data_IF_934442020605
#
_entry.id   IF_934442020605
#
_cell.length_a   1.000
_cell.length_b   1.000
_cell.length_c   1.000
_cell.angle_alpha   90.00
_cell.angle_beta   90.00
_cell.angle_gamma   90.00
#
_symmetry.space_group_name_H-M   'P 1'
#
loop_
_entity.id
_entity.type
_entity.pdbx_description
1 polymer ?
#
# COMPACT_ATOMS: atom_id res chain seq x y z
N UNK A 1 27.27 -26.88 33.55
CA UNK A 1 27.37 -26.18 32.20
C UNK A 1 26.12 -26.84 31.80
N UNK A 2 24.85 -26.02 32.30
CA UNK A 2 23.41 -27.32 31.48
C UNK A 2 23.35 -26.41 30.56
N UNK A 3 23.53 -27.09 28.72
CA UNK A 3 22.92 -26.37 27.53
C UNK A 3 21.21 -27.13 27.52
N UNK A 4 21.07 -25.55 27.62
CA UNK A 4 19.44 -25.74 27.11
C UNK A 4 19.20 -25.86 25.69
N UNK A 5 18.26 -26.99 25.80
CA UNK A 5 17.79 -26.92 24.38
C UNK A 5 17.57 -26.20 23.38
N UNK A 6 18.14 -26.19 22.37
CA UNK A 6 17.43 -25.21 21.21
C UNK A 6 15.86 -25.97 20.70
N UNK A 7 15.43 -24.93 20.78
CA UNK A 7 13.71 -25.23 20.44
C UNK A 7 13.97 -24.84 18.75
N UNK A 8 13.86 -26.28 18.00
CA UNK A 8 13.20 -26.79 16.79
C UNK A 8 12.05 -25.85 16.76
N UNK A 9 11.75 -24.94 16.05
CA UNK A 9 10.76 -24.63 15.97
C UNK A 9 10.05 -25.88 14.68
N UNK A 10 9.05 -26.62 15.18
CA UNK A 10 8.24 -27.25 14.17
C UNK A 10 7.84 -26.54 13.00
N UNK A 11 7.70 -26.68 12.14
CA UNK A 11 7.29 -26.05 10.45
C UNK A 11 5.38 -25.55 10.90
N UNK A 12 5.95 -23.97 11.96
CA UNK A 12 4.64 -24.05 12.06
C UNK A 12 3.63 -23.53 11.22
N UNK A 13 2.37 -23.36 11.26
CA UNK A 13 1.53 -23.02 10.57
C UNK A 13 1.64 -21.44 10.21
N UNK A 14 1.61 -21.64 8.84
CA UNK A 14 1.73 -20.05 8.11
C UNK A 14 1.19 -18.75 9.25
N UNK A 15 1.65 -17.67 9.04
CA UNK A 15 1.47 -16.70 9.84
C UNK A 15 0.23 -15.80 9.61
N UNK A 16 -0.27 -16.22 8.85
CA UNK A 16 -1.77 -15.33 8.12
C UNK A 16 -2.83 -16.58 7.88
N UNK A 17 -2.77 -17.79 8.47
CA UNK A 17 -3.03 -18.91 8.01
C UNK A 17 -4.90 -18.29 8.41
N UNK A 18 -5.85 -18.67 7.64
CA UNK A 18 -7.07 -18.36 7.80
C UNK A 18 -7.66 -16.83 7.51
N UNK A 19 -6.92 -15.58 7.43
CA UNK A 19 -7.11 -14.19 7.33
C UNK A 19 -7.61 -13.91 5.82
N UNK A 20 -7.77 -13.30 5.90
CA UNK A 20 -8.53 -12.87 4.54
C UNK A 20 -8.32 -11.23 4.02
N UNK A 21 -7.53 -11.21 2.97
CA UNK A 21 -6.96 -10.07 2.70
C UNK A 21 -7.58 -9.58 1.42
N UNK A 22 -7.72 -7.87 1.27
CA UNK A 22 -7.78 -7.25 0.26
C UNK A 22 -6.35 -6.65 -0.32
N UNK A 23 -6.58 -6.49 -1.36
CA UNK A 23 -4.94 -5.36 -1.97
C UNK A 23 -5.43 -4.72 -3.33
N UNK A 24 -5.06 -2.85 -2.96
CA UNK A 24 -5.71 -2.75 -4.32
C UNK A 24 -4.16 -2.25 -4.90
N UNK A 25 -4.47 -2.71 -6.15
CA UNK A 25 -3.60 -2.42 -7.43
C UNK A 25 -2.22 -3.96 -7.35
N UNK A 26 -2.74 -4.67 -7.14
CA UNK A 26 -2.32 -6.07 -6.91
C UNK A 26 -1.68 -7.28 -8.41
N UNK A 27 -2.04 -6.13 -9.51
CA UNK A 27 -1.78 -7.23 -10.31
C UNK A 27 -0.19 -6.78 -11.53
N UNK A 28 0.54 -5.96 -10.55
CA UNK A 28 1.94 -5.16 -10.82
C UNK A 28 2.93 -4.36 -9.55
N UNK A 29 3.95 -4.59 -9.48
CA UNK A 29 4.86 -3.65 -8.51
C UNK A 29 4.74 -4.31 -7.56
N UNK A 30 4.42 -3.39 -6.46
CA UNK A 30 4.49 -3.30 -5.07
C UNK A 30 3.56 -4.30 -4.98
N UNK A 31 2.29 -3.82 -4.97
CA UNK A 31 0.81 -4.75 -4.92
C UNK A 31 0.95 -6.23 -5.36
N UNK A 32 1.51 -6.24 -6.29
CA UNK A 32 1.58 -7.86 -6.75
C UNK A 32 2.87 -8.71 -5.83
N UNK A 33 3.63 -8.23 -5.70
CA UNK A 33 4.76 -8.72 -4.04
C UNK A 33 4.32 -8.60 -2.86
N UNK A 34 3.38 -7.79 -2.40
CA UNK A 34 2.21 -7.83 -1.40
C UNK A 34 1.59 -8.89 -1.29
N UNK A 35 0.51 -8.97 -2.70
CA UNK A 35 -0.30 -10.06 -2.87
C UNK A 35 0.23 -11.44 -3.04
N UNK A 36 1.82 -11.52 -3.44
CA UNK A 36 2.56 -12.85 -3.27
C UNK A 36 2.79 -13.30 -1.91
N UNK A 37 3.19 -12.23 -1.11
CA UNK A 37 3.67 -12.55 0.49
C UNK A 37 2.72 -13.23 1.57
N UNK A 38 1.60 -12.28 1.27
CA UNK A 38 0.56 -12.70 1.80
C UNK A 38 -0.23 -14.34 1.87
N UNK A 39 0.01 -14.27 -0.25
CA UNK A 39 -0.67 -16.04 -0.05
C UNK A 39 0.77 -16.61 0.40
N UNK A 40 1.90 -16.99 0.38
CA UNK A 40 2.71 -17.87 1.08
C UNK A 40 2.76 -17.21 2.54
N UNK A 41 2.37 -16.51 3.16
CA UNK A 41 1.71 -16.72 4.68
C UNK A 41 0.75 -17.12 4.79
N UNK A 42 -0.29 -17.84 4.01
CA UNK A 42 -1.18 -18.14 4.51
C UNK A 42 -2.76 -17.93 4.30
N UNK A 43 -2.83 -16.28 3.65
CA UNK A 43 -4.14 -15.78 3.93
C UNK A 43 -4.58 -16.17 2.60
N UNK A 44 -5.82 -15.85 2.61
CA UNK A 44 -6.69 -16.02 1.44
C UNK A 44 -6.86 -14.53 1.11
N UNK A 45 -6.57 -14.14 -0.72
CA UNK A 45 -5.88 -12.71 -1.00
C UNK A 45 -7.26 -12.64 -2.46
N UNK A 46 -8.30 -11.40 -1.85
CA UNK A 46 -8.51 -10.67 -3.35
C UNK A 46 -7.60 -9.73 -3.57
N UNK A 47 -7.45 -9.23 -4.76
CA UNK A 47 -7.01 -8.34 -5.73
C UNK A 47 -7.73 -7.53 -6.69
N UNK A 48 -7.50 -6.21 -6.29
CA UNK A 48 -8.06 -5.21 -7.71
C UNK A 48 -7.23 -4.80 -8.88
N UNK A 49 -7.39 -4.53 -9.82
CA UNK A 49 -6.99 -3.73 -10.64
C UNK A 49 -7.49 -2.92 -12.01
N UNK A 50 -7.61 -2.33 -12.32
CA UNK A 50 -9.04 -1.23 -13.56
C UNK A 50 -9.56 -2.04 -14.29
N UNK A 51 -8.70 -3.11 -14.97
CA UNK A 51 -8.10 -4.20 -15.87
C UNK A 51 -7.28 -5.40 -15.54
N UNK A 52 -7.77 -6.67 -16.19
CA UNK A 52 -6.79 -7.90 -16.03
C UNK A 52 -5.49 -7.93 -16.83
N UNK A 53 -5.17 -6.39 -17.66
CA UNK A 53 -4.15 -6.03 -18.23
C UNK A 53 -2.44 -6.95 -17.54
N UNK A 54 -2.80 -6.71 -15.97
CA UNK A 54 -1.58 -7.17 -15.44
C UNK A 54 -1.70 -8.77 -15.54
N UNK A 55 -0.16 -9.31 -14.79
CA UNK A 55 -0.66 -10.73 -14.10
C UNK A 55 -0.84 -10.49 -12.77
N UNK A 56 -2.31 -11.44 -12.96
CA UNK A 56 -2.88 -11.19 -11.20
C UNK A 56 -1.55 -12.55 -11.04
N UNK A 57 -1.70 -12.61 -9.50
CA UNK A 57 -0.50 -13.35 -8.71
C UNK A 57 -1.49 -15.18 -8.42
N UNK A 58 -0.81 -16.03 -8.59
CA UNK A 58 -1.25 -17.23 -8.90
C UNK A 58 -1.68 -17.57 -7.17
N UNK A 59 -3.22 -18.12 -7.07
CA UNK A 59 -3.74 -18.43 -5.96
C UNK A 59 -4.41 -17.11 -5.35
N UNK A 60 -4.01 -15.79 -6.17
CA UNK A 60 -5.03 -14.93 -5.66
C UNK A 60 -6.73 -14.19 -6.33
N UNK A 61 -7.54 -13.88 -6.03
CA UNK A 61 -9.03 -13.95 -6.58
C UNK A 61 -8.84 -12.29 -6.93
N UNK A 62 -9.38 -12.47 -8.23
CA UNK A 62 -9.14 -11.11 -8.51
C UNK A 62 -10.55 -10.13 -9.09
N UNK A 63 -10.69 -8.93 -8.69
CA UNK A 63 -11.80 -8.19 -9.53
C UNK A 63 -11.72 -6.71 -9.87
N UNK A 64 -11.93 -6.56 -11.24
CA UNK A 64 -11.57 -5.55 -11.52
C UNK A 64 -12.23 -4.34 -11.32
N UNK A 65 -12.45 -3.10 -10.35
CA UNK A 65 -12.97 -2.28 -10.01
C UNK A 65 -11.97 -0.74 -10.13
N UNK A 66 -12.51 -0.04 -10.51
CA UNK A 66 -11.77 1.54 -10.79
C UNK A 66 -12.17 1.92 -8.92
N UNK A 67 -11.27 2.00 -8.66
CA UNK A 67 -10.64 2.29 -6.61
C UNK A 67 -11.02 3.94 -6.87
N UNK A 68 -11.09 4.71 -7.94
CA UNK A 68 -11.17 6.33 -7.91
C UNK A 68 -12.83 6.73 -7.62
N UNK A 69 -13.74 5.63 -8.12
CA UNK A 69 -15.46 6.19 -8.25
C UNK A 69 -15.94 5.13 -6.74
N UNK A 70 -16.60 6.25 -6.39
CA UNK A 70 -17.38 5.40 -5.26
C UNK A 70 -18.73 3.97 -5.97
N UNK A 71 -18.71 4.15 -7.03
CA UNK A 71 -19.37 2.61 -7.44
C UNK A 71 -17.85 1.39 -7.73
N UNK A 72 -17.37 1.80 -7.85
CA UNK A 72 -15.92 1.34 -7.70
C UNK A 72 -15.31 0.12 -6.99
N UNK A 73 -15.28 1.84 -5.72
CA UNK A 73 -15.32 0.79 -4.38
C UNK A 73 -16.60 0.24 -3.77
N UNK A 74 -17.96 0.40 -3.91
CA UNK A 74 -18.42 -0.21 -3.56
C UNK A 74 -18.98 -1.90 -4.23
N UNK A 75 -18.46 -1.88 -5.45
CA UNK A 75 -18.22 -2.67 -5.86
C UNK A 75 -17.30 -4.06 -5.45
N UNK A 76 -16.27 -3.38 -5.19
CA UNK A 76 -15.05 -4.04 -4.75
C UNK A 76 -15.35 -4.13 -2.86
N UNK A 77 -16.49 -3.47 -2.35
CA UNK A 77 -16.68 -4.05 -1.31
C UNK A 77 -17.51 -5.14 -0.86
N UNK A 78 -18.78 -5.41 -1.83
CA UNK A 78 -19.47 -6.33 -2.61
C UNK A 78 -18.60 -7.84 -2.97
N UNK A 79 -17.58 -7.82 -3.88
CA UNK A 79 -16.80 -9.07 -4.30
C UNK A 79 -16.00 -9.32 -3.08
N UNK A 80 -15.56 -8.58 -2.05
CA UNK A 80 -14.88 -8.69 -1.05
C UNK A 80 -16.02 -9.71 0.46
N UNK A 81 -17.12 -9.37 0.15
CA UNK A 81 -18.11 -10.06 1.07
C UNK A 81 -18.30 -11.13 0.48
N UNK A 82 -18.44 -11.02 -0.79
CA UNK A 82 -19.32 -12.85 -1.42
C UNK A 82 -18.19 -13.50 -1.48
N UNK A 83 -17.05 -12.95 -1.99
CA UNK A 83 -16.03 -13.62 -2.21
C UNK A 83 -14.83 -14.81 -1.16
N UNK A 84 -14.89 -13.62 -0.39
CA UNK A 84 -14.35 -13.59 0.96
C UNK A 84 -14.94 -14.23 2.39
N UNK A 85 -16.41 -13.33 2.11
CA UNK A 85 -16.76 -13.68 3.39
C UNK A 85 -16.79 -12.64 4.67
N UNK A 86 -15.83 -11.37 4.20
CA UNK A 86 -15.41 -10.36 4.81
C UNK A 86 -13.63 -10.22 4.78
N UNK A 87 -13.51 -8.77 5.56
CA UNK A 87 -11.79 -8.67 5.84
C UNK A 87 -11.16 -8.81 6.81
N UNK A 88 -9.94 -9.03 7.09
CA UNK A 88 -9.02 -8.99 8.13
C UNK A 88 -7.88 -8.08 7.99
N UNK A 89 -7.36 -8.03 6.70
CA UNK A 89 -6.36 -6.95 6.07
C UNK A 89 -6.60 -6.20 5.03
N UNK A 90 -6.01 -4.90 4.69
CA UNK A 90 -6.61 -3.88 3.70
C UNK A 90 -5.30 -3.37 3.49
N UNK A 91 -5.03 -4.11 2.47
CA UNK A 91 -3.77 -3.14 1.79
C UNK A 91 -4.25 -1.73 0.60
N UNK A 92 -4.04 -0.87 0.92
CA UNK A 92 -4.20 0.81 -0.13
C UNK A 92 -2.60 0.73 -0.75
N UNK A 93 -2.67 -0.25 -1.87
CA UNK A 93 -1.32 -0.05 -2.58
C UNK A 93 -1.71 0.90 -4.07
N UNK A 94 -2.79 0.80 -4.09
CA UNK A 94 -3.57 1.30 -6.03
C UNK A 94 -2.93 2.66 -5.32
N UNK A 95 -2.46 2.94 -6.63
CA UNK A 95 -1.64 4.85 -6.44
C UNK A 95 -0.74 4.89 -7.99
N UNK A 96 -0.48 6.62 -8.23
CA UNK A 96 0.18 6.87 -9.63
C UNK A 96 0.29 8.29 -9.56
N UNK A 97 1.24 8.69 -10.35
CA UNK A 97 1.58 9.94 -10.45
C UNK A 97 1.65 10.00 -11.66
N UNK A 98 1.30 11.26 -12.34
CA UNK A 98 1.95 12.21 -13.75
C UNK A 98 2.39 13.13 -13.87
N UNK A 99 4.06 13.18 -14.32
CA UNK A 99 4.36 14.46 -13.76
C UNK A 99 3.86 15.64 -14.64
N UNK A 100 4.30 17.01 -13.99
CA UNK A 100 3.78 17.88 -15.38
C UNK A 100 5.30 19.04 -15.39
N UNK A 101 4.88 20.31 -16.07
CA UNK A 101 5.94 20.99 -16.04
C UNK A 101 6.29 21.98 -14.64
N UNK A 102 5.25 21.51 -14.11
CA UNK A 102 5.50 23.08 -13.04
C UNK A 102 4.02 22.31 -12.33
N UNK A 103 3.96 22.91 -10.78
CA UNK A 103 2.90 22.82 -9.56
C UNK A 103 1.44 24.13 -10.43
N UNK A 104 1.91 25.13 -11.19
CA UNK A 104 1.09 26.26 -11.02
C UNK A 104 0.56 25.54 -13.08
N UNK A 105 1.51 24.30 -13.96
CA UNK A 105 0.68 23.54 -15.17
C UNK A 105 0.14 22.57 -15.01
N UNK A 106 -0.32 21.93 -13.60
CA UNK A 106 -1.28 20.64 -13.12
C UNK A 106 -2.44 21.08 -13.35
N UNK A 107 -3.73 20.74 -14.75
CA UNK A 107 -4.68 20.81 -14.36
C UNK A 107 -5.41 20.42 -13.16
N UNK A 108 -6.97 20.89 -13.21
CA UNK A 108 -7.60 20.87 -12.54
C UNK A 108 -7.95 19.85 -12.10
N UNK A 109 -8.24 18.91 -13.75
CA UNK A 109 -9.22 17.66 -13.55
C UNK A 109 -7.65 16.68 -12.85
N UNK A 110 -6.32 16.79 -13.33
CA UNK A 110 -5.60 16.07 -12.30
C UNK A 110 -4.99 16.06 -10.83
N UNK A 111 -5.47 17.60 -10.57
CA UNK A 111 -5.69 17.62 -9.29
C UNK A 111 -6.33 16.44 -8.80
N UNK A 112 -7.66 16.56 -9.38
CA UNK A 112 -8.79 15.49 -8.47
C UNK A 112 -8.79 13.96 -8.76
N UNK A 113 -8.43 13.69 -10.08
CA UNK A 113 -7.67 12.11 -10.65
C UNK A 113 -6.74 11.83 -9.25
N UNK A 114 -5.42 12.48 -8.93
CA UNK A 114 -4.60 12.52 -7.79
C UNK A 114 -5.09 12.23 -6.72
N UNK A 115 -6.10 12.99 -6.19
CA UNK A 115 -7.08 12.92 -4.85
C UNK A 115 -7.88 11.85 -4.61
N UNK A 116 -8.74 11.26 -5.89
CA UNK A 116 -10.03 10.19 -5.89
C UNK A 116 -8.46 8.83 -6.01
N UNK A 117 -7.70 9.00 -6.92
CA UNK A 117 -7.09 7.90 -7.14
C UNK A 117 -5.72 7.51 -5.38
N UNK A 118 -5.44 8.56 -5.18
CA UNK A 118 -4.33 8.29 -3.61
C UNK A 118 -4.65 8.56 -2.48
N UNK A 119 -5.76 9.08 -2.16
CA UNK A 119 -6.57 9.39 -1.20
C UNK A 119 -7.67 8.95 -0.67
N UNK A 120 -8.84 9.36 -1.89
CA UNK A 120 -10.15 9.20 -1.16
C UNK A 120 -10.52 7.56 -1.77
N UNK A 121 -9.88 6.83 -2.46
CA UNK A 121 -10.18 5.85 -2.57
C UNK A 121 -9.88 4.67 -1.40
N UNK A 122 -9.16 5.10 -0.67
CA UNK A 122 -8.43 4.65 0.58
C UNK A 122 -9.66 5.19 1.45
N UNK A 123 -10.07 6.14 1.50
CA UNK A 123 -11.78 6.93 2.65
C UNK A 123 -12.57 5.48 2.20
N UNK A 124 -12.81 5.57 0.89
CA UNK A 124 -13.61 5.18 0.09
C UNK A 124 -14.40 3.89 0.72
N UNK A 125 -13.25 2.75 0.67
CA UNK A 125 -13.18 1.81 1.11
C UNK A 125 -13.41 1.07 2.27
N UNK A 126 -12.06 2.20 3.01
CA UNK A 126 -12.01 2.29 5.01
C UNK A 126 -13.66 2.06 5.48
N UNK A 127 -14.38 3.48 4.78
CA UNK A 127 -15.62 3.27 5.54
C UNK A 127 -17.01 2.19 4.95
N UNK A 128 -16.28 1.45 4.27
CA UNK A 128 -17.05 0.63 3.42
C UNK A 128 -16.37 -0.88 4.47
N UNK A 129 -15.66 -1.11 4.52
CA UNK A 129 -14.61 -2.60 5.22
C UNK A 129 -14.71 -2.38 6.68
N UNK A 130 -14.00 -1.09 7.28
CA UNK A 130 -14.11 -1.06 8.73
C UNK A 130 -15.15 -1.25 9.70
N UNK A 131 -16.22 -0.98 9.44
CA UNK A 131 -17.25 -1.57 9.89
C UNK A 131 -16.89 -3.06 10.64
N UNK A 132 -16.87 -3.82 9.73
CA UNK A 132 -17.10 -5.17 9.66
C UNK A 132 -15.29 -5.90 10.63
N UNK A 133 -14.70 -5.17 10.77
CA UNK A 133 -13.45 -5.16 11.46
C UNK A 133 -13.58 -4.64 12.56
N UNK A 134 -14.21 -3.67 13.15
CA UNK A 134 -14.87 -3.51 14.54
C UNK A 134 -15.75 -4.03 15.36
N UNK A 135 -16.52 -4.77 14.66
CA UNK A 135 -17.40 -5.86 15.12
C UNK A 135 -16.88 -6.92 15.62
N UNK A 136 -15.71 -7.54 14.70
CA UNK A 136 -14.80 -8.72 15.27
C UNK A 136 -13.93 -7.75 16.14
N UNK A 137 -13.73 -6.81 16.41
CA UNK A 137 -12.43 -6.52 17.15
C UNK A 137 -11.21 -6.65 16.80
N UNK A 138 -11.04 -6.95 15.72
CA UNK A 138 -9.51 -7.43 14.83
C UNK A 138 -9.52 -7.02 13.56
N UNK A 139 -8.25 -6.70 13.22
CA UNK A 139 -8.20 -5.98 11.72
C UNK A 139 -6.97 -5.32 11.46
N UNK A 140 -6.14 -4.98 10.77
CA UNK A 140 -4.85 -4.33 10.29
C UNK A 140 -5.27 -3.49 8.46
N UNK A 141 -5.24 -2.69 8.79
CA UNK A 141 -4.94 -1.70 7.72
C UNK A 141 -3.61 -0.94 7.21
N UNK A 142 -3.29 -0.86 5.95
CA UNK A 142 -1.78 -0.33 5.43
C UNK A 142 -1.84 0.74 4.13
N UNK A 143 -1.74 1.44 4.73
CA UNK A 143 -1.73 2.29 3.43
C UNK A 143 -0.54 2.66 2.54
N UNK A 144 0.55 2.22 1.55
CA UNK A 144 1.30 2.56 1.15
C UNK A 144 1.16 4.51 0.70
N UNK A 145 1.59 5.25 1.33
CA UNK A 145 2.42 6.58 1.28
C UNK A 145 3.54 6.34 0.14
N UNK A 146 4.38 7.40 0.14
CA UNK A 146 5.69 7.65 -0.51
C UNK A 146 6.43 8.61 -0.02
N UNK A 147 8.16 8.02 0.16
CA UNK A 147 8.86 8.88 0.36
C UNK A 147 9.05 10.55 -0.11
N UNK A 148 8.98 10.61 -1.16
CA UNK A 148 8.56 12.59 -1.37
C UNK A 148 8.04 13.13 -0.92
N UNK A 149 6.82 13.06 0.26
CA UNK A 149 5.89 13.57 0.81
C UNK A 149 6.78 14.98 1.40
N UNK A 150 7.46 14.36 2.44
CA UNK A 150 8.61 15.71 3.24
C UNK A 150 9.16 16.60 2.52
N UNK A 151 9.36 15.92 0.96
CA UNK A 151 10.08 16.99 0.25
C UNK A 151 9.27 16.75 -1.33
N UNK A 152 8.35 17.94 -1.23
CA UNK A 152 7.47 17.70 -2.53
C UNK A 152 7.99 18.90 -3.70
N UNK A 153 8.24 17.52 -4.47
CA UNK A 153 8.49 18.53 -5.95
C UNK A 153 7.53 19.31 -6.29
N UNK A 154 7.93 20.35 -7.30
CA UNK A 154 6.68 21.09 -7.94
C UNK A 154 5.84 19.95 -9.40
N UNK A 155 6.82 19.31 -10.17
CA UNK A 155 6.52 18.15 -10.71
C UNK A 155 5.02 17.64 -10.40
N UNK A 156 5.03 16.79 -9.09
CA UNK A 156 4.24 15.85 -8.56
C UNK A 156 3.68 16.67 -7.51
N UNK A 157 3.28 17.88 -7.18
CA UNK A 157 2.72 18.38 -6.24
C UNK A 157 1.16 17.86 -6.02
N UNK A 158 0.67 17.90 -6.61
CA UNK A 158 -0.72 17.16 -6.89
C UNK A 158 -0.83 15.58 -5.86
N UNK A 159 0.15 14.72 -6.81
CA UNK A 159 0.42 13.67 -5.83
C UNK A 159 0.94 13.65 -4.56
N UNK A 160 1.93 14.38 -4.35
CA UNK A 160 2.69 14.49 -2.87
C UNK A 160 1.53 15.26 -2.14
N UNK A 161 0.59 15.77 -2.61
CA UNK A 161 -0.75 16.62 -1.64
C UNK A 161 -1.68 15.42 -1.12
N UNK A 162 -2.23 14.74 -2.35
CA UNK A 162 -2.82 13.45 -1.86
C UNK A 162 -1.97 12.78 -1.13
N UNK A 163 -0.65 12.05 -1.11
CA UNK A 163 -0.45 11.46 -0.10
C UNK A 163 0.06 11.71 1.36
N UNK A 164 0.44 13.27 1.23
CA UNK A 164 0.02 13.35 2.42
C UNK A 164 -1.14 13.76 3.51
N UNK A 165 -1.97 13.84 2.71
CA UNK A 165 -3.36 13.88 2.75
C UNK A 165 -3.91 11.83 3.51
N UNK A 166 -3.65 11.37 2.62
CA UNK A 166 -3.81 9.89 3.01
C UNK A 166 -2.77 9.61 4.94
N UNK A 167 -1.21 10.05 4.73
CA UNK A 167 -0.99 10.30 5.48
C UNK A 167 -1.44 10.80 7.21
N UNK A 168 -2.35 11.96 6.88
CA UNK A 168 -2.89 12.71 8.22
C UNK A 168 -4.23 11.66 8.42
N UNK A 169 -4.95 11.59 7.31
CA UNK A 169 -6.09 10.52 7.23
C UNK A 169 -5.48 8.77 8.10
N UNK A 170 -4.47 8.57 7.89
CA UNK A 170 -4.12 7.10 8.43
C UNK A 170 -4.15 6.82 9.67
N UNK A 171 -3.26 8.44 9.92
CA UNK A 171 -3.17 8.63 11.96
C UNK A 171 -4.64 8.65 12.59
N UNK A 172 -5.17 9.66 12.13
CA UNK A 172 -6.64 9.72 12.47
C UNK A 172 -7.94 8.33 12.44
N UNK A 173 -7.31 7.56 11.38
CA UNK A 173 -8.21 6.71 11.23
C UNK A 173 -7.25 5.69 12.56
N UNK A 174 -6.22 5.53 12.40
CA UNK A 174 -5.58 4.81 13.55
C UNK A 174 -5.83 5.01 15.37
N UNK A 175 -6.22 6.07 15.45
CA UNK A 175 -6.69 6.93 16.61
C UNK A 175 -8.48 6.01 16.71
N UNK A 176 -8.89 6.31 16.12
CA UNK A 176 -10.46 6.11 15.74
C UNK A 176 -10.73 4.30 15.92
N UNK A 177 -10.06 3.81 15.51
CA UNK A 177 -10.03 2.18 15.46
C UNK A 177 -9.60 1.48 16.63
N UNK A 178 -8.21 2.33 17.24
CA UNK A 178 -7.48 1.20 18.18
C UNK A 178 -8.23 0.53 19.67
N UNK A 179 -9.24 1.60 19.72
CA UNK A 179 -10.49 0.89 21.15
C UNK A 179 -10.70 -0.64 20.07
N UNK A 180 -11.27 -0.40 18.95
CA UNK A 180 -11.70 -1.84 18.50
C UNK A 180 -11.19 -2.65 18.03
N UNK A 181 -9.56 -2.47 18.85
CA UNK A 181 -8.75 -3.59 17.91
C UNK A 181 -8.09 -3.37 16.92
N UNK A 182 -8.65 -3.12 15.78
CA UNK A 182 -8.17 -2.51 14.93
C UNK A 182 -6.63 -1.84 14.30
N UNK A 183 -5.70 -2.39 13.76
CA UNK A 183 -4.69 -1.58 13.83
C UNK A 183 -4.30 -0.68 12.65
N UNK A 184 -4.22 0.49 12.47
CA UNK A 184 -3.95 1.43 11.08
C UNK A 184 -2.74 1.77 10.99
N UNK A 185 -1.68 1.60 10.15
CA UNK A 185 -0.71 1.89 9.92
C UNK A 185 -0.10 2.60 8.05
N UNK A 186 1.32 3.07 8.17
CA UNK A 186 1.46 3.93 6.41
C UNK A 186 2.93 3.05 6.51
N UNK A 187 3.16 2.46 5.12
CA UNK A 187 3.85 2.40 4.27
C UNK A 187 4.64 3.22 3.77
N UNK A 188 6.18 3.70 3.59
CA UNK A 188 6.21 4.86 3.28
C UNK A 188 7.65 4.23 2.22
N UNK A 189 7.73 3.82 0.81
CA UNK A 189 8.58 3.37 -0.41
C UNK A 189 9.05 4.40 -0.51
N UNK A 190 10.59 4.19 -0.65
CA UNK A 190 11.58 5.26 -1.20
C UNK A 190 11.53 4.71 -2.91
N UNK A 191 12.62 5.12 -3.18
CA UNK A 191 13.05 4.19 -5.09
C UNK A 191 13.21 2.93 -5.06
N UNK A 192 11.45 2.32 -5.88
CA UNK A 192 11.49 0.78 -5.98
C UNK A 192 11.43 0.55 -7.46
N UNK A 193 12.12 -0.05 -7.78
CA UNK A 193 12.65 -0.79 -8.93
C UNK A 193 10.99 -1.63 -9.27
N UNK A 194 10.05 -0.78 -9.81
CA UNK A 194 8.54 -0.96 -10.43
C UNK A 194 8.30 -0.72 -12.16
N UNK A 195 7.78 -1.31 -12.54
CA UNK A 195 7.16 -0.89 -13.98
C UNK A 195 6.62 0.84 -14.33
N UNK A 196 5.86 1.10 -12.91
CA UNK A 196 4.98 2.45 -12.64
C UNK A 196 6.24 3.57 -12.48
N UNK A 197 7.01 3.07 -11.49
CA UNK A 197 8.17 3.91 -11.26
C UNK A 197 8.98 4.06 -12.29
N UNK A 198 9.38 3.12 -12.98
CA UNK A 198 10.31 3.67 -14.56
C UNK A 198 9.31 4.64 -15.63
N UNK A 199 8.12 4.47 -15.61
CA UNK A 199 7.32 5.50 -16.75
C UNK A 199 7.54 6.36 -16.18
N UNK A 200 7.36 6.82 -15.05
CA UNK A 200 6.89 7.83 -13.90
C UNK A 200 8.47 8.30 -14.33
N UNK A 201 9.68 7.92 -14.24
CA UNK A 201 10.62 8.46 -14.49
C UNK A 201 10.95 8.76 -15.96
N UNK A 202 10.50 7.86 -16.88
CA UNK A 202 10.98 8.55 -18.39
C UNK A 202 9.87 9.49 -18.69
N UNK A 203 8.83 9.62 -18.08
CA UNK A 203 7.98 11.30 -18.06
C UNK A 203 8.73 12.28 -17.59
N UNK A 204 9.22 12.05 -16.44
CA UNK A 204 10.00 13.13 -15.57
C UNK A 204 10.93 13.38 -16.66
N UNK A 205 12.18 12.41 -16.83
CA UNK A 205 13.43 12.93 -17.65
C UNK A 205 13.02 13.56 -18.99
N UNK A 206 11.45 13.50 -19.42
CA UNK A 206 11.43 14.43 -20.81
C UNK A 206 10.69 15.80 -20.47
N UNK A 207 10.20 16.17 -19.16
CA UNK A 207 10.33 17.21 -18.47
C UNK A 207 11.48 18.21 -17.69
N UNK A 208 12.79 17.96 -17.74
CA UNK A 208 13.55 18.20 -16.81
C UNK A 208 15.28 17.44 -17.43
N UNK A 209 15.54 18.57 -17.21
CA UNK A 209 17.10 18.26 -17.61
C UNK A 209 18.54 17.81 -16.32
N UNK A 210 17.34 17.70 -15.29
CA UNK A 210 18.49 17.50 -13.68
C UNK A 210 18.05 15.72 -13.73
N UNK A 211 16.86 15.69 -14.38
CA UNK A 211 16.09 13.73 -14.37
C UNK A 211 17.36 12.88 -14.44
N UNK A 212 18.24 13.10 -14.75
CA UNK A 212 19.88 12.16 -15.15
C UNK A 212 20.29 11.84 -13.50
N UNK A 213 20.50 12.58 -12.87
CA UNK A 213 21.00 12.90 -11.61
C UNK A 213 20.36 12.06 -10.29
N UNK A 214 19.51 11.15 -10.06
CA UNK A 214 19.39 10.30 -8.89
C UNK A 214 20.49 10.02 -8.15
N UNK A 215 20.87 10.47 -6.99
CA UNK A 215 21.42 9.72 -6.68
C UNK A 215 20.89 7.96 -6.11
N UNK A 216 22.20 7.19 -5.89
CA UNK A 216 22.00 5.68 -6.10
C UNK A 216 21.47 6.08 -4.03
N UNK A 217 20.13 5.54 -3.61
CA UNK A 217 19.59 5.54 -2.22
C UNK A 217 21.45 4.90 -0.96
N UNK A 218 21.37 5.40 0.04
CA UNK A 218 22.32 4.92 1.02
C UNK A 218 22.84 3.54 0.71
N UNK A 219 21.79 2.45 1.09
CA UNK A 219 21.96 1.09 1.30
C UNK A 219 22.51 0.99 -0.50
N UNK A 220 23.29 1.52 -1.27
CA UNK A 220 23.55 0.90 -2.34
C UNK A 220 22.72 0.47 -3.49
N UNK A 221 21.44 0.49 -3.24
CA UNK A 221 20.20 0.11 -4.46
C UNK A 221 19.63 0.55 -4.22
N UNK A 222 18.89 0.42 -5.41
CA UNK A 222 16.71 0.61 -5.48
C UNK A 222 16.31 -0.63 -4.45
N UNK A 223 15.42 -0.05 -3.95
CA UNK A 223 14.73 -1.25 -3.34
C UNK A 223 13.77 -1.87 -4.39
N UNK A 224 13.38 -3.15 -3.82
CA UNK A 224 12.70 -4.14 -4.68
C UNK A 224 11.02 -4.13 -4.32
N UNK A 225 10.73 -4.20 -5.19
CA UNK A 225 8.89 -4.46 -4.68
C UNK A 225 8.74 -5.17 -2.76
N UNK A 226 9.76 -6.57 -3.25
CA UNK A 226 9.84 -7.32 -2.05
C UNK A 226 10.32 -6.51 -0.75
N UNK A 227 11.25 -5.90 -0.69
CA UNK A 227 11.58 -5.21 0.28
C UNK A 227 10.22 -4.39 0.70
N UNK A 228 9.26 -3.87 0.38
CA UNK A 228 8.07 -2.79 0.49
C UNK A 228 7.06 -4.38 1.17
N UNK A 229 6.87 -5.40 0.61
CA UNK A 229 6.18 -6.43 0.72
C UNK A 229 6.41 -6.86 2.09
N UNK A 230 7.76 -7.21 2.53
CA UNK A 230 8.04 -7.30 3.66
C UNK A 230 7.66 -6.63 4.90
N UNK A 231 8.13 -5.47 4.28
CA UNK A 231 7.44 -4.07 5.44
C UNK A 231 5.90 -4.28 5.88
N UNK A 232 4.90 -4.72 4.44
CA UNK A 232 3.51 -4.84 4.96
C UNK A 232 3.22 -5.80 5.72
N UNK A 233 3.92 -6.80 5.52
CA UNK A 233 3.87 -8.41 6.16
C UNK A 233 4.20 -8.35 7.44
N UNK A 234 5.17 -7.87 7.79
CA UNK A 234 5.36 -7.19 9.37
C UNK A 234 3.98 -6.39 10.05
N UNK A 235 3.89 -5.51 9.48
CA UNK A 235 2.48 -4.54 9.82
C UNK A 235 1.30 -5.09 9.87
N UNK A 236 0.74 -5.92 9.25
CA UNK A 236 -0.55 -6.81 9.01
C UNK A 236 -0.49 -8.10 10.06
N UNK A 237 1.12 -8.87 10.47
CA UNK A 237 1.06 -9.63 11.04
C UNK A 237 0.93 -9.11 12.77
N UNK A 238 0.44 -10.68 13.63
CA UNK A 238 0.74 -10.30 14.84
C UNK A 238 1.77 -10.08 15.78
N UNK A 239 3.07 -9.90 15.17
CA UNK A 239 4.23 -8.98 14.97
C UNK A 239 4.30 -7.96 15.34
N UNK A 240 3.54 -7.43 14.87
CA UNK A 240 3.27 -6.14 14.82
C UNK A 240 1.51 -5.38 16.15
N UNK A 241 1.40 -6.56 17.00
CA UNK A 241 0.19 -6.72 17.31
C UNK A 241 0.12 -5.01 18.19
N UNK A 242 1.19 -4.06 18.82
CA UNK A 242 1.39 -3.13 19.25
C UNK A 242 1.88 -1.80 18.49
N UNK A 243 1.94 -1.57 17.11
CA UNK A 243 2.10 -1.13 16.41
C UNK A 243 0.75 -0.83 15.46
N UNK A 244 0.22 0.67 16.21
CA UNK A 244 -0.61 1.67 14.72
C UNK A 244 -0.67 3.04 14.84
N UNK A 245 -0.98 3.47 13.65
CA UNK A 245 -0.74 5.18 13.80
C UNK A 245 0.97 5.56 13.37
N UNK A 246 1.71 4.30 13.20
CA UNK A 246 2.54 4.39 12.76
C UNK A 246 3.19 4.84 11.22
N UNK A 247 4.44 5.86 10.78
CA UNK A 247 4.64 5.46 9.34
C UNK A 247 6.14 5.06 8.80
N UNK A 248 6.00 3.81 8.86
CA UNK A 248 7.01 2.77 8.18
C UNK A 248 7.74 3.34 6.95
N UNK A 249 8.71 4.48 6.85
CA UNK A 249 9.66 4.12 5.70
C UNK A 249 10.41 3.10 5.62
N UNK A 250 10.80 3.26 4.40
CA UNK A 250 11.95 1.88 3.79
C UNK A 250 11.86 2.21 2.41
N UNK A 251 12.92 2.88 2.43
CA UNK A 251 13.60 3.76 1.47
C UNK A 251 15.01 3.79 0.83
N UNK A 252 15.85 2.84 1.64
CA UNK A 252 17.45 2.66 2.53
C UNK A 252 18.02 3.59 2.32
N UNK A 253 17.56 4.74 3.37
CA UNK A 253 17.89 6.15 3.79
C UNK A 253 18.13 7.04 2.35
N UNK A 254 17.45 7.22 1.37
CA UNK A 254 17.28 8.05 0.45
C UNK A 254 17.10 9.35 0.52
N UNK A 255 16.19 9.41 1.95
CA UNK A 255 15.28 10.79 2.36
C UNK A 255 15.65 11.14 3.38
N UNK A 256 15.95 12.36 3.69
CA UNK A 256 15.80 12.79 4.97
C UNK A 256 14.95 13.03 6.01
N UNK A 257 15.27 12.78 7.10
CA UNK A 257 13.75 12.48 8.33
C UNK A 257 14.12 13.35 9.46
#
# INVERSE_FOLDING_TARGET
MSTAPRNETAAGTPELTGKRALVTGGTRGIGAAVVRRLLDAGADVLTTARSASGTVPEGARFTAADVRTREGAEALAEAVRDGLGGVDIVVHNAGGATPHPGALAIPDAEWQDALDLNYLSAVRLDALLAPGMRERRAGAVVHVSSAVVPVPGPLFLHYTAAKAALENYSRGLAAELAPDGVRVNVVTPGRTATPGGEETRRQWAALSDTAGATATPPLGREGLPDDIAHAVLYLVSDRASWVTGTNLVVDGGEFPR
#
